data_IF_527628737879
#
_entry.id   IF_527628737879
#
_cell.length_a   1.000
_cell.length_b   1.000
_cell.length_c   1.000
_cell.angle_alpha   90.00
_cell.angle_beta   90.00
_cell.angle_gamma   90.00
#
_symmetry.space_group_name_H-M   'P 1'
#
loop_
_entity.id
_entity.type
_entity.pdbx_description
1 polymer ?
#
# COMPACT_ATOMS: atom_id res chain seq x y z
N UNK A 1 -56.76 -25.67 -51.11
CA UNK A 1 -55.75 -24.81 -50.91
C UNK A 1 -55.59 -24.42 -49.59
N UNK A 2 -54.53 -24.40 -48.97
CA UNK A 2 -54.59 -23.92 -47.79
C UNK A 2 -53.41 -23.53 -47.42
N UNK A 3 -52.87 -22.27 -47.49
CA UNK A 3 -51.25 -21.77 -47.57
C UNK A 3 -50.89 -21.62 -45.98
N UNK A 4 -49.67 -22.44 -45.64
CA UNK A 4 -48.49 -22.57 -44.27
C UNK A 4 -47.71 -21.45 -44.53
N UNK A 5 -48.22 -20.02 -43.79
CA UNK A 5 -47.19 -19.10 -43.19
C UNK A 5 -46.06 -19.48 -42.04
N UNK A 6 -45.10 -20.06 -42.71
CA UNK A 6 -43.53 -20.24 -41.51
C UNK A 6 -43.43 -18.72 -41.16
N UNK A 7 -44.07 -18.55 -39.54
CA UNK A 7 -43.37 -17.69 -38.85
C UNK A 7 -41.89 -17.67 -38.29
N UNK A 8 -41.09 -17.34 -38.78
CA UNK A 8 -39.80 -17.13 -38.35
C UNK A 8 -39.56 -15.99 -37.05
N UNK A 9 -39.74 -16.34 -35.93
CA UNK A 9 -39.61 -15.72 -35.19
C UNK A 9 -37.88 -15.46 -34.61
N UNK A 10 -37.34 -13.97 -35.13
CA UNK A 10 -35.77 -13.89 -34.79
C UNK A 10 -35.98 -13.22 -33.05
N UNK A 11 -35.30 -14.17 -32.27
CA UNK A 11 -34.70 -13.83 -31.05
C UNK A 11 -34.26 -12.81 -30.80
N UNK A 12 -34.61 -11.53 -30.96
CA UNK A 12 -33.60 -10.49 -30.85
C UNK A 12 -33.35 -10.61 -29.08
N UNK A 13 -31.95 -11.24 -28.91
CA UNK A 13 -31.38 -11.15 -27.85
C UNK A 13 -30.87 -9.92 -27.52
N UNK A 14 -31.17 -9.38 -26.56
CA UNK A 14 -31.29 -7.90 -26.07
C UNK A 14 -30.15 -8.22 -24.94
N UNK A 15 -28.72 -7.88 -25.34
CA UNK A 15 -27.59 -7.77 -24.64
C UNK A 15 -27.92 -6.56 -23.72
N UNK A 16 -27.75 -7.28 -22.75
CA UNK A 16 -27.90 -6.22 -21.10
C UNK A 16 -26.69 -6.07 -21.15
N UNK A 17 -26.06 -4.52 -21.25
CA UNK A 17 -25.09 -4.01 -20.86
C UNK A 17 -25.36 -4.23 -19.08
N UNK A 18 -24.06 -4.81 -18.63
CA UNK A 18 -23.71 -5.03 -17.30
C UNK A 18 -22.77 -3.60 -16.99
N UNK A 19 -23.57 -2.60 -16.66
CA UNK A 19 -22.92 -1.21 -16.13
C UNK A 19 -21.66 -2.48 -15.24
N UNK A 20 -20.36 -1.80 -15.40
CA UNK A 20 -19.47 -2.33 -14.48
C UNK A 20 -19.76 -1.78 -13.13
N UNK A 21 -19.91 -2.72 -11.63
CA UNK A 21 -20.47 -1.71 -10.76
C UNK A 21 -19.31 -0.92 -10.30
N UNK A 22 -19.69 0.40 -9.38
CA UNK A 22 -18.58 0.92 -9.23
C UNK A 22 -17.53 0.35 -8.04
N UNK A 23 -16.32 0.15 -8.54
CA UNK A 23 -15.07 -0.44 -7.30
C UNK A 23 -15.03 0.49 -6.32
N UNK A 24 -15.06 0.59 -5.43
CA UNK A 24 -14.91 0.91 -4.04
C UNK A 24 -13.40 1.00 -3.79
N UNK A 25 -12.60 1.54 -3.62
CA UNK A 25 -10.60 2.14 -3.30
C UNK A 25 -10.64 3.04 -2.40
N UNK A 26 -9.84 2.10 -1.56
CA UNK A 26 -9.42 2.32 0.12
C UNK A 26 -8.09 2.73 -0.20
N UNK A 27 -7.60 3.52 -0.09
CA UNK A 27 -6.08 4.09 -0.26
C UNK A 27 -5.38 5.40 1.01
N UNK A 28 -4.05 5.84 1.51
CA UNK A 28 -4.00 6.57 1.83
C UNK A 28 -2.78 7.65 0.21
N UNK A 29 -3.36 9.02 0.65
CA UNK A 29 -2.99 10.03 -0.29
C UNK A 29 -1.79 10.71 0.55
N UNK A 30 -1.16 10.78 1.70
CA UNK A 30 -0.27 11.40 2.58
C UNK A 30 0.32 10.68 3.63
N UNK A 31 1.41 10.37 3.41
CA UNK A 31 2.36 9.25 4.01
C UNK A 31 4.05 10.03 4.14
N UNK A 32 4.62 10.00 5.55
CA UNK A 32 5.88 10.51 5.43
C UNK A 32 6.17 9.13 5.99
N UNK A 33 8.00 9.20 5.60
CA UNK A 33 8.83 8.11 5.77
C UNK A 33 10.06 8.93 6.58
N UNK A 34 10.75 7.67 7.03
CA UNK A 34 11.94 8.25 7.33
C UNK A 34 13.02 8.93 6.38
N UNK A 35 12.63 9.43 5.23
CA UNK A 35 13.01 9.64 3.97
C UNK A 35 13.08 11.57 4.39
N UNK A 36 11.60 11.73 5.17
CA UNK A 36 11.74 12.77 5.76
C UNK A 36 11.71 12.81 6.56
N UNK A 37 9.99 13.00 7.89
CA UNK A 37 9.85 13.28 8.80
C UNK A 37 8.84 12.32 9.33
N UNK A 38 9.00 11.26 8.59
CA UNK A 38 7.88 9.67 9.46
C UNK A 38 9.17 9.35 10.51
N UNK A 39 8.67 8.12 11.07
CA UNK A 39 8.69 7.83 12.17
C UNK A 39 8.82 6.06 11.70
N UNK A 40 8.71 5.19 10.60
CA UNK A 40 8.72 4.02 10.11
C UNK A 40 9.48 4.13 8.62
N UNK A 41 10.31 2.63 8.34
CA UNK A 41 10.96 3.05 6.85
C UNK A 41 9.84 2.70 5.56
N UNK A 42 10.09 3.19 4.42
CA UNK A 42 9.19 3.22 3.77
C UNK A 42 8.54 2.07 3.15
N UNK A 43 8.75 0.97 2.45
CA UNK A 43 8.73 -0.39 2.63
C UNK A 43 7.84 -0.80 3.68
N UNK A 44 8.23 -1.02 5.39
CA UNK A 44 7.99 -1.04 6.01
C UNK A 44 6.58 -0.91 6.49
N UNK A 45 6.50 0.85 5.93
CA UNK A 45 4.82 1.33 5.83
C UNK A 45 4.10 0.66 4.72
N UNK A 46 4.50 0.74 3.46
CA UNK A 46 3.84 -0.28 2.11
C UNK A 46 3.64 -1.63 2.81
N UNK A 47 4.83 -1.93 3.05
CA UNK A 47 4.18 -4.09 3.51
C UNK A 47 2.38 -3.37 4.38
N UNK A 48 2.70 -2.98 5.21
CA UNK A 48 1.91 -2.49 6.70
C UNK A 48 0.57 -2.20 5.16
N UNK A 49 0.31 -1.15 4.74
CA UNK A 49 -0.89 -0.49 3.77
C UNK A 49 -1.74 -1.80 3.39
N UNK A 50 -0.70 -2.92 2.68
CA UNK A 50 -0.35 -3.64 1.77
C UNK A 50 -1.64 -4.89 2.49
N UNK A 51 -0.67 -4.98 3.85
CA UNK A 51 -1.52 -6.23 4.86
C UNK A 51 -2.44 -6.06 5.40
N UNK A 52 -3.18 -4.71 5.29
CA UNK A 52 -4.00 -3.95 6.13
C UNK A 52 -5.37 -4.34 5.04
N UNK A 53 -5.29 -4.29 3.51
CA UNK A 53 -6.71 -4.09 2.18
C UNK A 53 -6.43 -2.92 2.05
N UNK A 54 -5.85 -1.99 1.98
CA UNK A 54 -5.74 -0.86 1.13
C UNK A 54 -4.96 -0.93 0.14
N UNK A 55 -5.13 -0.67 -1.38
CA UNK A 55 -5.24 -0.67 -2.73
C UNK A 55 -3.92 0.02 -3.30
N UNK A 56 -3.89 1.44 -2.58
CA UNK A 56 -3.10 2.19 -2.93
C UNK A 56 -2.43 2.93 -1.67
N UNK A 57 -1.40 3.46 -1.78
CA UNK A 57 -0.51 4.14 -1.05
C UNK A 57 0.31 5.20 -1.90
N UNK A 58 0.31 6.52 -1.16
CA UNK A 58 0.97 7.70 -1.90
C UNK A 58 1.80 7.88 -0.51
N UNK A 59 3.73 8.34 -1.13
CA UNK A 59 4.75 8.87 -0.44
C UNK A 59 5.02 9.76 -0.93
N UNK A 60 4.80 11.19 0.48
CA UNK A 60 4.56 12.16 0.33
C UNK A 60 5.99 12.68 1.14
N UNK A 61 6.83 12.68 0.85
CA UNK A 61 8.12 12.98 1.72
C UNK A 61 8.70 14.64 1.41
N UNK A 62 8.82 14.98 2.89
CA UNK A 62 8.90 16.61 2.17
C UNK A 62 9.85 16.83 1.55
N UNK A 63 9.84 17.57 0.10
CA UNK A 63 11.00 18.30 -0.43
C UNK A 63 11.92 17.64 -0.79
N UNK A 64 11.59 15.89 -1.25
CA UNK A 64 12.68 14.78 -1.18
C UNK A 64 11.95 13.78 -2.20
N UNK A 65 13.00 13.26 -3.10
CA UNK A 65 12.32 11.80 -3.85
C UNK A 65 13.04 10.80 -3.23
N UNK A 66 12.14 9.24 -3.00
CA UNK A 66 12.96 8.41 -2.91
C UNK A 66 13.97 7.83 -3.46
N UNK A 67 15.07 8.46 -3.99
CA UNK A 67 16.20 8.21 -4.99
C UNK A 67 17.82 8.79 -4.39
N UNK A 68 18.39 7.36 -4.93
CA UNK A 68 20.14 7.88 -4.42
C UNK A 68 19.96 6.84 -3.29
N UNK A 69 21.51 6.62 -2.82
CA UNK A 69 22.09 6.11 -1.79
C UNK A 69 21.37 7.40 -0.40
N UNK A 70 20.85 6.30 0.79
CA UNK A 70 20.77 7.52 2.04
C UNK A 70 20.73 6.32 3.12
N UNK A 71 21.57 7.10 3.71
CA UNK A 71 21.65 6.48 5.81
C UNK A 71 20.90 7.40 6.79
N UNK A 72 20.53 6.10 7.78
CA UNK A 72 19.30 7.39 8.02
C UNK A 72 19.99 6.45 10.06
N UNK A 73 20.23 7.48 10.54
CA UNK A 73 21.17 7.34 12.43
C UNK A 73 19.73 6.71 12.98
N UNK A 74 20.07 5.43 13.75
CA UNK A 74 18.90 5.02 13.88
C UNK A 74 18.29 5.63 15.69
N UNK A 75 19.39 5.99 16.52
CA UNK A 75 18.89 6.85 17.49
C UNK A 75 18.60 8.16 17.44
N UNK A 76 18.63 9.24 16.22
CA UNK A 76 18.46 10.20 16.25
C UNK A 76 16.98 10.33 15.06
N UNK A 77 16.64 9.18 14.41
CA UNK A 77 15.19 9.65 13.48
C UNK A 77 14.17 9.17 14.58
N UNK A 78 12.94 9.42 14.12
CA UNK A 78 11.78 9.54 14.09
C UNK A 78 11.27 7.91 15.12
N UNK A 79 12.02 7.10 13.87
CA UNK A 79 11.26 5.65 14.74
C UNK A 79 12.08 4.80 15.79
N UNK A 80 13.59 5.33 15.75
CA UNK A 80 14.52 4.89 16.54
C UNK A 80 15.00 3.23 16.71
N UNK A 81 15.59 2.52 17.76
CA UNK A 81 15.55 1.11 17.63
C UNK A 81 14.27 0.34 18.16
N UNK A 82 13.40 1.13 18.17
CA UNK A 82 11.99 0.00 18.02
C UNK A 82 11.47 -0.22 16.62
N UNK A 83 11.79 0.95 15.80
CA UNK A 83 11.21 0.39 14.74
C UNK A 83 12.19 0.00 13.64
N UNK A 84 13.51 -0.13 13.78
CA UNK A 84 14.80 -1.01 13.44
C UNK A 84 14.38 -2.68 14.02
N UNK A 85 14.01 -3.15 14.92
CA UNK A 85 13.86 -3.92 15.62
C UNK A 85 12.57 -4.92 14.92
N UNK A 86 11.48 -3.73 14.16
CA UNK A 86 10.67 -4.57 13.89
C UNK A 86 11.04 -4.85 12.30
N UNK A 87 11.66 -3.84 11.58
CA UNK A 87 12.02 -3.66 10.41
C UNK A 87 13.07 -5.03 9.99
N UNK A 88 14.00 -5.72 11.10
CA UNK A 88 14.93 -6.57 10.85
C UNK A 88 13.67 -7.36 10.89
N UNK A 89 12.53 -7.66 11.45
CA UNK A 89 11.66 -9.17 11.99
C UNK A 89 11.31 -9.08 10.21
N UNK A 90 10.96 -8.50 9.94
CA UNK A 90 10.09 -8.10 8.58
C UNK A 90 10.94 -8.27 7.74
N UNK A 91 12.05 -8.04 7.27
CA UNK A 91 12.85 -7.77 6.14
C UNK A 91 14.12 -8.94 6.12
N UNK A 92 14.56 -9.21 7.12
CA UNK A 92 15.73 -10.03 7.55
C UNK A 92 16.97 -9.36 6.84
N UNK A 93 17.77 -10.14 6.38
CA UNK A 93 18.97 -9.74 5.11
C UNK A 93 18.81 -8.48 4.25
N UNK A 94 17.83 -8.13 4.17
CA UNK A 94 17.11 -6.97 3.04
C UNK A 94 17.67 -5.78 3.85
N UNK A 95 17.33 -5.74 5.26
CA UNK A 95 18.20 -4.93 6.20
C UNK A 95 19.58 -4.46 6.01
N UNK A 96 19.79 -3.20 5.39
CA UNK A 96 21.74 -2.86 5.35
C UNK A 96 21.65 -1.85 6.95
N UNK A 97 22.61 -2.33 7.50
CA UNK A 97 23.03 -1.52 9.04
C UNK A 97 24.63 -1.54 8.59
N UNK A 98 24.93 -0.56 9.11
CA UNK A 98 26.31 0.17 8.82
C UNK A 98 26.75 0.71 10.42
N UNK A 99 27.90 0.50 10.87
CA UNK A 99 28.33 1.70 12.52
C UNK A 99 29.49 2.56 11.49
N UNK A 100 29.08 3.91 12.05
CA UNK A 100 30.10 4.64 11.20
C UNK A 100 30.05 6.07 12.18
N UNK A 101 31.71 5.92 12.72
CA UNK A 101 31.88 7.38 14.24
C UNK A 101 31.11 7.35 14.95
N UNK A 102 30.83 5.24 15.33
CA UNK A 102 30.18 5.11 16.95
C UNK A 102 28.68 5.18 16.42
N UNK A 103 27.62 5.79 15.88
CA UNK A 103 26.53 5.59 15.42
C UNK A 103 26.01 4.72 14.23
N UNK A 104 24.94 3.56 14.50
CA UNK A 104 24.28 2.71 14.27
C UNK A 104 23.40 3.45 13.08
N UNK A 105 23.31 3.33 11.68
CA UNK A 105 22.81 4.17 10.58
C UNK A 105 22.83 2.74 9.76
N UNK A 106 21.08 3.13 9.02
CA UNK A 106 20.05 1.97 8.23
C UNK A 106 20.15 2.41 6.99
N UNK A 107 20.54 1.83 6.06
CA UNK A 107 20.09 2.18 4.61
C UNK A 107 18.88 2.74 4.19
N UNK A 108 18.22 3.61 3.65
CA UNK A 108 16.65 3.95 3.31
C UNK A 108 16.65 3.39 2.01
N UNK A 109 15.48 2.50 1.79
CA UNK A 109 15.95 1.82 0.45
C UNK A 109 14.61 2.97 -0.59
N UNK A 110 15.30 2.51 -1.49
CA UNK A 110 14.35 3.82 -2.68
C UNK A 110 13.00 3.50 -3.30
N UNK A 111 11.75 3.66 -3.73
CA UNK A 111 10.63 3.00 -4.20
C UNK A 111 10.72 2.50 -5.17
N UNK A 112 12.07 2.44 -6.28
CA UNK A 112 12.36 1.81 -7.11
C UNK A 112 12.84 0.09 -6.50
N UNK A 113 13.68 0.30 -5.14
CA UNK A 113 13.88 -1.01 -4.92
C UNK A 113 12.79 -1.75 -3.81
N UNK A 114 12.11 -1.26 -3.16
CA UNK A 114 10.90 -2.27 -2.81
C UNK A 114 9.49 -2.54 -4.27
N UNK A 115 9.49 -1.01 -4.79
CA UNK A 115 7.88 -1.42 -5.48
C UNK A 115 7.77 -3.58 -5.86
N UNK A 116 9.13 -3.55 -6.43
CA UNK A 116 8.62 -5.09 -7.23
C UNK A 116 7.91 -5.70 -6.14
N UNK A 117 8.06 -6.14 -4.96
CA UNK A 117 7.98 -6.85 -3.73
C UNK A 117 6.47 -6.39 -3.07
N UNK A 118 6.19 -5.23 -3.58
CA UNK A 118 4.82 -4.97 -3.27
C UNK A 118 3.78 -4.71 -3.91
N UNK A 119 4.10 -4.20 -5.14
CA UNK A 119 3.01 -3.71 -6.28
C UNK A 119 2.23 -5.25 -6.80
N UNK A 120 1.03 -5.37 -6.78
CA UNK A 120 0.55 -6.42 -7.50
C UNK A 120 -0.04 -5.93 -9.03
N UNK A 121 0.85 -6.47 -10.37
CA UNK A 121 -0.15 -6.27 -11.37
C UNK A 121 -1.37 -6.47 -11.46
N UNK A 122 -2.01 -5.75 -12.11
CA UNK A 122 -3.88 -5.97 -12.37
C UNK A 122 -4.57 -6.57 -11.16
N UNK A 123 -4.44 -6.35 -10.00
CA UNK A 123 -4.78 -6.97 -8.76
C UNK A 123 -6.44 -6.33 -8.83
N UNK A 124 -6.94 -7.28 -9.27
CA UNK A 124 -8.64 -7.75 -8.95
C UNK A 124 -8.26 -8.22 -7.45
N UNK A 125 -8.75 -7.88 -6.70
CA UNK A 125 -8.94 -7.41 -5.07
C UNK A 125 -10.58 -8.30 -5.32
N UNK A 126 -10.07 -9.53 -5.63
CA UNK A 126 -11.12 -11.15 -5.49
C UNK A 126 -11.54 -11.33 -3.84
N UNK A 127 -12.55 -10.52 -3.19
CA UNK A 127 -13.50 -10.83 -2.48
C UNK A 127 -14.37 -10.21 -2.26
N UNK A 128 -15.59 -9.99 -2.70
CA UNK A 128 -16.40 -8.95 -2.08
C UNK A 128 -17.35 -9.04 -0.80
N UNK A 129 -17.02 -9.92 -0.36
CA UNK A 129 -17.75 -10.31 1.20
C UNK A 129 -17.02 -9.58 2.53
N UNK A 130 -15.97 -8.38 2.46
CA UNK A 130 -16.60 -7.86 3.93
C UNK A 130 -16.51 -6.57 4.01
N UNK A 131 -16.85 -5.38 2.92
CA UNK A 131 -17.60 -4.65 2.65
C UNK A 131 -18.35 -3.91 3.72
N UNK A 132 -19.27 -4.99 4.20
CA UNK A 132 -20.11 -4.01 5.18
C UNK A 132 -19.93 -4.43 6.29
N UNK A 133 -18.66 -4.94 6.96
CA UNK A 133 -18.40 -4.86 8.70
C UNK A 133 -17.45 -4.12 8.88
N UNK A 134 -17.12 -3.01 8.34
CA UNK A 134 -15.84 -2.47 9.09
C UNK A 134 -16.26 -1.23 9.68
N UNK A 135 -17.31 -1.51 10.83
CA UNK A 135 -17.59 -0.22 11.54
C UNK A 135 -17.20 -0.68 13.17
N UNK A 136 -15.69 -1.43 12.66
CA UNK A 136 -15.38 -1.46 14.50
C UNK A 136 -14.19 -0.34 14.23
N UNK A 137 -14.08 0.83 14.75
CA UNK A 137 -12.96 1.93 15.06
C UNK A 137 -11.80 1.17 15.45
N UNK A 138 -11.12 0.21 15.33
CA UNK A 138 -9.86 0.11 16.04
C UNK A 138 -8.71 0.99 14.85
N UNK A 139 -8.66 1.87 15.28
CA UNK A 139 -7.49 2.92 14.90
C UNK A 139 -6.40 2.15 15.70
N UNK A 140 -5.42 1.81 14.53
CA UNK A 140 -4.22 1.20 15.19
C UNK A 140 -3.20 2.65 16.21
N UNK A 141 -2.76 2.41 17.06
CA UNK A 141 -2.19 3.26 17.97
C UNK A 141 -0.60 3.65 17.05
N UNK A 142 -0.43 2.67 16.35
CA UNK A 142 1.28 3.03 15.63
C UNK A 142 0.75 3.68 14.60
N UNK A 143 -0.07 3.75 13.60
CA UNK A 143 0.27 4.86 12.43
C UNK A 143 -0.85 5.73 12.70
N UNK A 144 -0.75 6.32 13.83
CA UNK A 144 -1.76 7.80 14.30
C UNK A 144 -0.57 8.37 14.87
N UNK A 145 0.67 8.00 14.89
CA UNK A 145 1.45 8.69 15.34
C UNK A 145 2.24 9.23 14.44
N UNK A 146 2.09 8.90 13.01
CA UNK A 146 2.37 9.69 11.59
C UNK A 146 1.50 10.79 11.26
N UNK A 147 0.25 10.85 11.58
CA UNK A 147 -0.31 11.72 10.96
C UNK A 147 -1.18 12.77 12.41
N UNK A 148 -1.52 12.61 13.70
CA UNK A 148 -2.13 13.23 14.67
C UNK A 148 -1.03 14.27 14.87
N UNK A 149 0.71 14.53 14.53
CA UNK A 149 1.13 15.85 14.86
C UNK A 149 0.91 16.52 13.92
N UNK A 150 -0.10 17.22 13.13
CA UNK A 150 -0.26 18.66 12.66
C UNK A 150 -0.83 19.26 13.22
#
# INVERSE_FOLDING_TARGET
MKVTFLFCWASFALAGSTFAEAQWWKGNLHTHTLWSDGDDYPEQIAKWYKDHGYHFLTLTDHNTLQTGERWSDVMKNRGGPPALAKYQAAWGKWVQTRERNGRLEVRLKTLEEFRGRLEVPGGNHGSLENCAGAHERHQPQNAHQAQRRQ
#
